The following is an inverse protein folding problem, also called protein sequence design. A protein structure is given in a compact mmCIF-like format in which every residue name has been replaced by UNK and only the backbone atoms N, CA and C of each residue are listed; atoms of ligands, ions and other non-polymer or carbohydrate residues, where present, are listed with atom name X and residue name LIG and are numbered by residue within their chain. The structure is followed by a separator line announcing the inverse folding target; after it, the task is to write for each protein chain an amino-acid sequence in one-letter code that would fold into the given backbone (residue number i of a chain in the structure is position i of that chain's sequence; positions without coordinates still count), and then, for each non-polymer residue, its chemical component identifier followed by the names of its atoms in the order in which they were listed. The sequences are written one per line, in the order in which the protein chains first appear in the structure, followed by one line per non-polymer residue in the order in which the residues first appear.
data_IF_908049611272
#
_entry.id   IF_908049611272
#
_cell.length_a   1.000
_cell.length_b   1.000
_cell.length_c   1.000
_cell.angle_alpha   90.00
_cell.angle_beta   90.00
_cell.angle_gamma   90.00
#
_symmetry.space_group_name_H-M   'P 1'
#
loop_
_entity.id
_entity.type
_entity.pdbx_description
1 polymer ?
#
# COMPACT_ATOMS: atom_id res chain seq x y z
N UNK A 1 9.48 -1.64 4.87
CA UNK A 1 11.19 -2.20 4.87
C UNK A 1 11.69 -1.16 3.23
N UNK A 2 11.87 -1.05 2.41
CA UNK A 2 11.64 -0.56 0.96
C UNK A 2 11.78 0.75 1.62
N UNK A 3 10.98 1.68 2.08
CA UNK A 3 10.73 2.98 1.86
C UNK A 3 12.24 3.55 3.29
N UNK A 4 12.20 2.21 4.26
CA UNK A 4 13.34 2.53 5.31
C UNK A 4 14.52 2.25 5.04
N UNK A 5 14.57 1.51 4.23
CA UNK A 5 15.71 1.63 3.44
C UNK A 5 16.74 2.62 2.11
N UNK A 6 15.83 2.78 1.71
CA UNK A 6 16.22 3.33 0.69
C UNK A 6 15.92 5.13 0.75
N UNK A 7 15.30 5.52 1.93
CA UNK A 7 14.69 7.15 1.93
C UNK A 7 16.01 7.26 3.17
N UNK A 8 17.05 9.26 2.98
CA UNK A 8 17.33 9.55 3.95
C UNK A 8 17.10 9.37 5.42
N UNK A 9 18.03 9.23 6.67
CA UNK A 9 17.89 8.85 7.71
C UNK A 9 16.73 9.81 8.96
N UNK A 10 16.75 11.27 7.79
CA UNK A 10 16.18 12.19 8.61
C UNK A 10 14.79 12.52 8.05
N UNK A 11 14.24 11.58 6.89
CA UNK A 11 12.68 11.45 6.69
C UNK A 11 11.98 11.01 6.82
N UNK A 12 11.43 11.16 7.75
CA UNK A 12 10.25 10.67 8.37
C UNK A 12 8.51 9.96 7.25
N UNK A 13 8.25 8.70 7.28
CA UNK A 13 7.27 8.44 6.56
C UNK A 13 6.23 7.29 7.66
N UNK A 14 4.71 7.56 7.34
CA UNK A 14 4.00 6.27 7.79
C UNK A 14 3.16 5.78 6.78
N UNK A 15 3.16 4.94 7.06
CA UNK A 15 1.76 3.80 6.51
C UNK A 15 0.46 3.95 6.80
N UNK A 16 -0.37 3.78 6.02
CA UNK A 16 -1.82 3.56 6.49
C UNK A 16 -1.98 2.01 5.57
N UNK A 17 -2.19 1.02 6.35
CA UNK A 17 -2.64 0.12 6.14
C UNK A 17 -3.89 -0.16 6.59
N UNK A 18 -4.60 -0.13 5.62
CA UNK A 18 -6.25 -0.42 5.33
C UNK A 18 -6.55 -1.64 5.00
N UNK A 19 -7.51 -2.48 5.41
CA UNK A 19 -8.41 -3.98 4.81
C UNK A 19 -9.66 -3.86 5.50
N UNK A 20 -10.53 -4.23 4.34
CA UNK A 20 -11.96 -4.49 5.04
C UNK A 20 -12.04 -5.97 6.13
N UNK A 21 -11.23 -6.84 6.27
CA UNK A 21 -10.67 -8.27 7.32
C UNK A 21 -9.90 -7.72 8.72
N UNK A 22 -10.78 -7.74 9.47
CA UNK A 22 -10.45 -7.56 11.10
C UNK A 22 -9.31 -8.66 11.33
N UNK A 23 -9.56 -9.52 10.59
CA UNK A 23 -8.75 -10.97 10.63
C UNK A 23 -6.92 -10.14 10.25
N UNK A 24 -7.21 -9.96 9.17
CA UNK A 24 -5.79 -9.22 8.56
C UNK A 24 -5.33 -8.24 8.94
N UNK A 25 -5.95 -7.43 9.42
CA UNK A 25 -5.49 -6.43 10.37
C UNK A 25 -5.02 -6.68 11.46
N UNK A 26 -5.50 -7.72 12.34
CA UNK A 26 -5.02 -8.07 13.48
C UNK A 26 -3.70 -8.74 13.48
N UNK A 27 -3.84 -9.79 11.85
CA UNK A 27 -1.96 -10.14 11.80
C UNK A 27 -0.94 -8.54 11.60
N UNK A 28 -1.30 -8.12 10.99
CA UNK A 28 -0.56 -7.02 10.60
C UNK A 28 -0.24 -6.37 11.83
N UNK A 29 -0.90 -6.24 12.80
CA UNK A 29 -1.12 -5.25 14.27
C UNK A 29 0.19 -6.35 15.10
N UNK A 30 0.21 -7.81 14.92
CA UNK A 30 1.03 -8.61 15.46
C UNK A 30 1.95 -9.07 14.95
N UNK A 31 2.04 -8.58 13.59
CA UNK A 31 3.54 -8.55 13.64
C UNK A 31 3.98 -9.81 13.44
N UNK A 32 3.53 -10.89 13.87
CA UNK A 32 4.45 -12.20 13.53
C UNK A 32 4.06 -12.80 12.29
N UNK A 33 5.07 -13.40 11.71
CA UNK A 33 4.92 -14.54 10.63
C UNK A 33 5.46 -15.66 10.89
N UNK A 34 4.96 -17.18 10.44
CA UNK A 34 5.59 -18.21 10.44
C UNK A 34 6.41 -18.56 9.43
N UNK A 35 7.18 -19.37 9.50
CA UNK A 35 8.31 -19.37 8.42
C UNK A 35 7.81 -19.64 7.20
N UNK A 36 6.74 -20.46 6.92
CA UNK A 36 6.08 -20.69 5.50
C UNK A 36 5.67 -19.73 5.00
N UNK A 37 5.56 -18.18 5.94
CA UNK A 37 5.33 -17.40 4.87
C UNK A 37 6.37 -16.48 4.66
N UNK A 38 7.34 -16.16 5.18
CA UNK A 38 8.71 -15.44 4.96
C UNK A 38 9.52 -15.82 3.88
N UNK A 39 8.77 -16.81 3.36
CA UNK A 39 9.59 -17.11 2.25
C UNK A 39 9.76 -15.79 0.99
N UNK A 40 11.24 -15.64 0.62
CA UNK A 40 11.26 -14.48 -0.72
C UNK A 40 11.20 -13.39 0.07
N UNK A 41 11.65 -12.92 1.28
CA UNK A 41 11.96 -11.83 1.50
C UNK A 41 13.44 -12.25 1.88
N UNK A 42 14.22 -10.88 0.99
CA UNK A 42 15.59 -11.03 1.26
C UNK A 42 15.92 -10.97 2.63
N UNK A 43 17.50 -11.69 2.63
CA UNK A 43 18.03 -12.32 4.17
C UNK A 43 18.47 -10.99 4.49
N UNK A 44 19.00 -9.42 4.13
CA UNK A 44 18.87 -8.64 4.93
C UNK A 44 18.15 -7.53 5.19
N UNK A 45 16.81 -7.69 4.79
CA UNK A 45 15.33 -7.45 5.22
C UNK A 45 14.80 -8.04 6.59
N UNK A 46 15.52 -9.28 6.35
CA UNK A 46 15.33 -10.36 7.48
C UNK A 46 16.06 -10.00 9.19
N UNK A 47 17.05 -9.99 8.79
CA UNK A 47 17.88 -9.31 10.00
C UNK A 47 17.46 -8.25 10.02
N UNK A 48 17.29 -7.15 9.34
CA UNK A 48 17.46 -5.58 9.41
C UNK A 48 15.97 -5.71 10.28
N UNK A 49 14.61 -6.31 9.94
CA UNK A 49 13.40 -5.61 10.78
C UNK A 49 12.98 -6.68 11.39
N UNK A 50 13.27 -7.87 11.21
CA UNK A 50 12.95 -9.16 12.24
C UNK A 50 13.53 -9.17 13.13
N UNK A 51 12.84 -10.03 13.77
CA UNK A 51 13.62 -10.95 14.82
C UNK A 51 12.88 -12.30 14.91
N UNK A 52 14.13 -13.57 14.61
CA UNK A 52 13.69 -14.89 14.47
C UNK A 52 12.98 -15.44 16.17
N UNK A 53 12.23 -15.87 16.27
CA UNK A 53 11.49 -16.55 17.44
C UNK A 53 11.07 -17.58 17.04
N UNK A 54 10.23 -18.93 17.80
CA UNK A 54 9.96 -19.91 18.09
C UNK A 54 9.07 -19.94 16.76
N UNK A 55 9.02 -20.66 15.72
CA UNK A 55 8.13 -20.86 14.70
C UNK A 55 7.91 -19.97 13.41
N UNK A 56 8.95 -18.69 13.89
CA UNK A 56 8.77 -17.60 12.91
C UNK A 56 9.40 -16.92 13.16
N UNK A 57 8.75 -15.55 12.58
CA UNK A 57 9.18 -13.90 12.69
C UNK A 57 8.48 -13.24 13.50
N UNK A 58 8.97 -12.20 14.17
CA UNK A 58 8.60 -11.01 15.12
C UNK A 58 9.09 -9.80 14.26
N UNK A 59 8.62 -8.79 13.36
CA UNK A 59 8.20 -7.77 13.30
C UNK A 59 9.22 -6.89 13.86
N UNK A 60 10.32 -6.30 13.98
CA UNK A 60 11.14 -5.11 15.54
C UNK A 60 9.61 -3.91 15.28
N UNK A 61 9.48 -3.80 16.67
CA UNK A 61 9.01 -2.34 16.91
C UNK A 61 9.14 -0.99 15.69
N UNK A 62 10.65 -0.94 15.57
CA UNK A 62 10.70 0.03 14.75
C UNK A 62 10.20 -0.05 13.77
N UNK A 63 9.66 -0.37 12.81
CA UNK A 63 8.91 -0.68 11.51
C UNK A 63 7.66 -0.77 12.10
N UNK A 64 6.90 -1.28 12.99
CA UNK A 64 5.64 -1.35 13.32
C UNK A 64 5.16 -0.18 13.58
N UNK A 65 6.32 0.97 14.45
CA UNK A 65 5.76 2.29 14.78
C UNK A 65 5.77 2.87 13.22
N UNK A 66 5.95 2.78 12.51
CA UNK A 66 5.66 3.24 11.44
C UNK A 66 4.72 3.34 10.70
N UNK A 67 3.26 2.14 10.76
CA UNK A 67 2.25 1.13 10.03
C UNK A 67 1.16 1.60 11.13
N UNK A 68 0.56 2.17 10.61
CA UNK A 68 -1.01 2.36 11.34
C UNK A 68 -2.10 1.42 10.38
N UNK A 69 -2.53 0.56 11.38
CA UNK A 69 -3.68 -0.51 10.59
C UNK A 69 -5.23 0.20 11.09
N UNK A 70 -5.66 0.52 9.97
CA UNK A 70 -7.34 1.09 9.98
C UNK A 70 -8.43 0.42 9.08
N UNK A 71 -9.65 -0.24 9.92
CA UNK A 71 -10.34 -0.79 9.09
C UNK A 71 -11.34 0.21 8.21
N UNK A 72 -11.20 -0.09 6.70
CA UNK A 72 -11.77 0.59 5.87
C UNK A 72 -12.35 -0.42 4.49
N UNK A 73 -13.67 0.33 4.51
CA UNK A 73 -13.95 -0.10 3.22
C UNK A 73 -14.02 0.76 1.92
N UNK A 74 -13.01 0.36 0.74
CA UNK A 74 -13.13 1.46 -0.34
C UNK A 74 -14.27 1.75 -0.79
N UNK A 75 -15.67 1.57 -0.82
CA UNK A 75 -16.65 2.20 -1.04
C UNK A 75 -17.05 3.17 -0.32
N UNK A 76 -16.62 3.73 0.87
CA UNK A 76 -16.71 4.84 1.95
C UNK A 76 -15.31 5.92 1.38
N UNK A 77 -15.54 7.34 1.74
CA UNK A 77 -14.54 8.07 1.51
C UNK A 77 -13.57 7.70 3.17
N UNK A 78 -12.38 7.41 3.30
CA UNK A 78 -11.36 7.16 4.12
C UNK A 78 -10.96 8.39 5.03
N UNK A 79 -11.58 9.58 4.14
CA UNK A 79 -10.36 10.85 5.11
C UNK A 79 -9.53 11.15 4.81
N UNK A 80 -8.67 10.62 4.55
CA UNK A 80 -7.04 10.71 3.61
C UNK A 80 -7.06 11.94 2.90
N UNK A 81 -6.29 12.39 3.14
CA UNK A 81 -5.73 13.86 1.97
C UNK A 81 -4.38 13.46 1.90
N UNK A 82 -3.78 14.50 0.87
CA UNK A 82 -2.75 14.33 0.75
C UNK A 82 -1.64 13.24 0.84
N UNK A 83 -1.82 12.10 0.65
CA UNK A 83 -0.79 11.07 0.34
C UNK A 83 -0.14 11.47 -0.78
N UNK A 84 1.12 10.66 -0.83
CA UNK A 84 2.28 10.77 -1.57
C UNK A 84 2.23 9.35 -2.65
N UNK A 85 1.49 8.44 -1.66
CA UNK A 85 1.51 6.99 -2.89
C UNK A 85 0.26 6.86 -2.67
N UNK A 86 -0.45 5.74 -3.48
CA UNK A 86 -1.43 4.70 -3.02
C UNK A 86 -0.93 3.27 -3.88
N UNK A 87 -1.18 2.44 -3.02
CA UNK A 87 -0.51 1.23 -3.81
C UNK A 87 -2.53 0.22 -3.17
N UNK A 88 -2.98 0.07 -4.45
CA UNK A 88 -3.87 -0.77 -4.23
C UNK A 88 -3.89 -1.69 -5.18
N UNK A 89 -3.22 -3.13 -5.00
CA UNK A 89 -3.24 -4.17 -5.81
C UNK A 89 -4.20 -5.09 -5.82
N UNK A 90 -4.90 -5.95 -7.13
CA UNK A 90 -5.56 -6.91 -6.67
C UNK A 90 -6.70 -6.78 -6.02
N UNK A 91 -7.06 -5.63 -5.88
CA UNK A 91 -8.92 -5.28 -5.26
C UNK A 91 -9.75 -4.48 -6.04
N UNK A 92 -9.27 -4.22 -7.05
CA UNK A 92 -10.40 -3.55 -8.32
C UNK A 92 -11.16 -4.82 -8.88
N UNK A 93 -10.65 -6.02 -8.80
CA UNK A 93 -10.99 -6.64 -9.82
C UNK A 93 -12.52 -7.32 -8.86
N UNK A 94 -12.67 -7.01 -7.68
CA UNK A 94 -13.93 -7.34 -6.94
C UNK A 94 -14.95 -6.47 -7.50
N UNK A 95 -14.94 -5.08 -7.73
CA UNK A 95 -16.19 -4.33 -8.00
C UNK A 95 -16.52 -4.59 -9.52
N UNK A 96 -17.86 -4.31 -9.92
CA UNK A 96 -18.06 -3.24 -10.81
C UNK A 96 -17.48 -2.38 -11.34
N UNK A 97 -17.61 -2.19 -12.98
CA UNK A 97 -16.69 -0.91 -13.36
C UNK A 97 -17.57 0.36 -12.94
N UNK A 98 -18.90 0.67 -12.38
CA UNK A 98 -19.37 1.93 -11.80
C UNK A 98 -18.31 1.85 -10.38
N UNK A 99 -18.82 0.98 -9.41
CA UNK A 99 -17.93 0.89 -7.79
C UNK A 99 -16.51 1.19 -8.48
N UNK A 100 -16.01 0.45 -9.80
CA UNK A 100 -14.28 0.83 -9.95
C UNK A 100 -14.10 1.86 -9.73
N UNK A 101 -14.92 3.17 -10.85
CA UNK A 101 -14.57 4.11 -10.99
C UNK A 101 -14.84 5.28 -10.15
N UNK A 102 -15.59 4.46 -8.90
CA UNK A 102 -15.77 5.60 -7.72
C UNK A 102 -15.17 5.36 -6.68
N UNK A 103 -14.36 4.48 -6.28
CA UNK A 103 -13.12 3.80 -5.73
C UNK A 103 -11.77 4.62 -6.34
N UNK A 104 -11.52 4.81 -7.25
CA UNK A 104 -10.73 5.26 -8.54
C UNK A 104 -10.54 6.77 -7.83
N UNK A 105 -12.30 7.30 -8.06
CA UNK A 105 -11.65 8.75 -7.72
C UNK A 105 -11.37 9.49 -6.50
N UNK A 106 -11.99 8.61 -5.48
CA UNK A 106 -11.25 8.74 -4.25
C UNK A 106 -10.06 8.44 -4.10
N UNK A 107 -9.53 7.53 -4.59
CA UNK A 107 -8.30 8.33 -4.62
C UNK A 107 -7.01 8.98 -4.95
N UNK A 108 -7.56 9.09 -6.31
CA UNK A 108 -7.63 10.89 -6.93
C UNK A 108 -7.64 11.75 -5.75
N UNK A 109 -8.58 11.70 -5.16
CA UNK A 109 -9.32 13.02 -4.00
C UNK A 109 -8.29 12.58 -2.78
N UNK A 110 -7.84 11.55 -2.65
CA UNK A 110 -7.35 11.27 -1.20
C UNK A 110 -5.47 11.87 -1.51
N UNK A 111 -4.94 11.53 -2.67
CA UNK A 111 -3.27 11.97 -3.05
C UNK A 111 -3.53 13.12 -3.05
N UNK A 112 -2.14 13.65 -2.53
CA UNK A 112 -1.71 15.12 -3.12
C UNK A 112 -1.31 15.39 -4.84
N UNK A 113 -0.51 16.65 -4.44
CA UNK A 113 0.11 17.20 -6.04
C UNK A 113 1.05 15.96 -6.28
N UNK A 114 1.33 15.93 -7.17
CA UNK A 114 2.65 14.91 -7.90
C UNK A 114 2.65 13.59 -6.81
N UNK A 115 1.69 12.57 -7.40
CA UNK A 115 1.73 11.70 -6.23
C UNK A 115 1.27 10.20 -6.81
N UNK A 116 1.26 9.43 -6.69
CA UNK A 116 1.30 8.45 -7.18
C UNK A 116 0.35 6.90 -6.70
N UNK A 117 -0.31 6.33 -7.94
CA UNK A 117 -1.11 5.14 -7.65
C UNK A 117 -0.59 3.72 -8.04
N UNK A 118 -0.41 2.76 -7.54
CA UNK A 118 -0.25 1.43 -7.99
C UNK A 118 -1.15 0.91 -7.97
N UNK A 119 -1.77 -0.21 -8.88
CA UNK A 119 -2.99 -1.10 -9.06
C UNK A 119 -1.52 -2.49 -9.50
N UNK A 120 -2.70 -3.62 -9.19
CA UNK A 120 -2.15 -4.56 -9.77
C UNK A 120 -1.86 -4.64 -11.27
N UNK A 121 -0.79 -5.68 -11.18
CA UNK A 121 -0.56 -6.39 -12.66
C UNK A 121 -1.84 -6.42 -13.99
N UNK A 122 -2.89 -7.08 -13.82
CA UNK A 122 -3.87 -8.06 -14.08
C UNK A 122 -5.02 -6.81 -13.99
N UNK A 123 -4.62 -5.42 -13.70
CA UNK A 123 -5.34 -4.33 -13.48
C UNK A 123 -5.06 -3.14 -14.41
N UNK A 124 -6.42 -2.08 -14.74
CA UNK A 124 -6.16 -1.00 -15.98
C UNK A 124 -7.37 0.27 -15.30
N UNK A 125 -6.82 1.30 -15.75
CA UNK A 125 -7.58 2.64 -15.39
C UNK A 125 -8.07 2.97 -17.18
N UNK A 126 -7.87 1.97 -18.27
CA UNK A 126 -7.98 2.52 -19.68
C UNK A 126 -9.40 2.25 -19.42
N UNK A 127 -10.37 3.40 -20.27
CA UNK A 127 -11.58 3.69 -20.31
C UNK A 127 -12.27 4.21 -19.21
N UNK A 128 -11.62 4.00 -18.17
CA UNK A 128 -12.52 4.81 -17.14
C UNK A 128 -12.32 6.10 -17.03
N UNK A 129 -13.68 6.95 -16.49
CA UNK A 129 -13.52 8.35 -16.37
C UNK A 129 -13.06 8.59 -15.01
N UNK A 130 -11.29 9.06 -15.24
CA UNK A 130 -10.64 9.56 -14.65
C UNK A 130 -9.75 10.70 -14.85
N UNK A 131 -9.32 11.43 -13.83
CA UNK A 131 -8.36 12.63 -14.02
C UNK A 131 -6.95 12.42 -13.85
N UNK A 132 -6.75 10.64 -13.58
CA UNK A 132 -5.45 10.20 -13.11
C UNK A 132 -4.48 10.27 -15.21
N UNK A 133 -3.54 10.42 -15.04
CA UNK A 133 -2.66 10.39 -15.91
C UNK A 133 -1.48 8.54 -16.07
N UNK A 134 -1.78 8.13 -17.22
CA UNK A 134 -0.65 6.73 -16.92
C UNK A 134 0.89 6.95 -17.52
N UNK A 135 1.36 7.04 -16.74
CA UNK A 135 3.29 6.80 -16.71
C UNK A 135 3.37 5.48 -16.81
N UNK A 136 4.19 5.22 -17.75
CA UNK A 136 5.01 3.93 -18.12
C UNK A 136 6.33 4.16 -17.98
N UNK A 137 7.11 3.83 -16.81
CA UNK A 137 8.56 3.84 -16.41
C UNK A 137 9.28 2.28 -17.15
N UNK A 138 10.29 2.45 -17.21
CA UNK A 138 11.36 1.24 -18.13
C UNK A 138 11.09 0.01 -16.77
N UNK A 139 10.47 0.32 -15.35
CA UNK A 139 10.11 -0.80 -14.35
C UNK A 139 8.94 -0.62 -13.98
N UNK A 140 7.85 -0.16 -14.19
CA UNK A 140 6.81 0.15 -13.95
C UNK A 140 5.39 0.72 -14.65
N UNK A 141 4.51 0.59 -14.67
CA UNK A 141 3.29 0.68 -14.86
C UNK A 141 2.78 1.65 -13.65
N UNK A 142 2.31 2.55 -14.10
CA UNK A 142 1.74 3.55 -12.41
C UNK A 142 0.58 4.89 -13.01
N UNK A 143 0.07 5.24 -12.24
CA UNK A 143 -1.07 6.24 -12.61
C UNK A 143 -0.54 7.52 -11.42
N UNK A 144 -0.40 8.56 -12.27
CA UNK A 144 0.09 9.96 -11.51
C UNK A 144 -0.89 10.54 -11.39
N UNK A 145 -1.08 11.56 -10.13
CA UNK A 145 -1.84 13.07 -10.26
C UNK A 145 -0.88 14.24 -10.56
N UNK A 146 -1.03 14.75 -11.80
CA UNK A 146 -0.88 15.79 -11.50
C UNK A 146 -1.24 17.12 -11.46
N UNK A 147 -0.56 18.35 -11.16
CA UNK A 147 -1.81 19.33 -10.81
C UNK A 147 -1.45 19.50 -12.62
N UNK A 148 -2.68 20.38 -12.43
CA UNK A 148 -2.72 21.28 -13.94
C UNK A 148 -3.03 22.70 -13.44
#
# INVERSE_FOLDING_TARGET
MILADILPPNYKFQITASDLSLKSLMVGQQGYYPDSRIAGIPEKYLERFFTKVTGGYQVKKELMDKIRFDYHNLKNDSGARNLDVIFCRNVLIYFDEAAQTSVVNRFYNALGPHSYLFIGHSESLFGMNTPFEFLKTEWACLYQKNLK
#
